data_IF_627391129095
#
_entry.id   IF_627391129095
#
_cell.length_a   1.000
_cell.length_b   1.000
_cell.length_c   1.000
_cell.angle_alpha   90.00
_cell.angle_beta   90.00
_cell.angle_gamma   90.00
#
_symmetry.space_group_name_H-M   'P 1'
#
loop_
_entity.id
_entity.type
_entity.pdbx_description
1 polymer ?
#
# COMPACT_ATOMS: atom_id res chain seq x y z
N UNK A 1 3.21 -17.66 1.91
CA UNK A 1 1.78 -17.76 1.44
C UNK A 1 1.38 -15.80 0.66
N UNK A 2 0.93 -15.87 -0.14
CA UNK A 2 0.79 -14.03 -0.83
C UNK A 2 -0.19 -13.77 0.17
N UNK A 3 -0.05 -12.60 0.45
CA UNK A 3 -0.15 -11.31 1.30
C UNK A 3 -1.16 -10.16 0.46
N UNK A 4 -2.31 -9.81 0.34
CA UNK A 4 -2.93 -8.57 -0.31
C UNK A 4 -2.37 -6.93 0.51
N UNK A 5 -1.68 -6.64 -0.43
CA UNK A 5 -1.56 -5.07 0.17
C UNK A 5 -2.26 -3.42 -0.64
N UNK A 6 -2.74 -2.86 0.19
CA UNK A 6 -2.99 -1.48 -0.26
C UNK A 6 -1.92 -0.62 0.36
N UNK A 7 -1.88 0.85 -1.05
CA UNK A 7 -0.73 1.44 -1.04
C UNK A 7 -1.55 2.80 -0.25
N UNK A 8 -1.27 3.57 0.48
CA UNK A 8 -1.15 4.74 1.14
C UNK A 8 -0.25 5.63 0.86
N UNK A 9 -0.68 6.61 -0.01
CA UNK A 9 0.58 8.05 -0.18
C UNK A 9 0.36 9.19 0.27
N UNK A 10 1.31 10.20 0.63
CA UNK A 10 1.56 11.31 0.88
C UNK A 10 2.62 11.88 0.45
N UNK A 11 2.34 12.87 -0.53
CA UNK A 11 3.84 13.45 -0.90
C UNK A 11 4.85 12.57 -1.87
N UNK A 12 6.01 12.62 -1.25
CA UNK A 12 7.19 11.53 -1.55
C UNK A 12 7.00 10.19 -1.67
N UNK A 13 6.07 10.26 0.08
CA UNK A 13 6.06 8.97 0.43
C UNK A 13 4.54 7.99 0.26
N UNK A 14 5.29 6.59 0.57
CA UNK A 14 4.62 5.24 -0.45
C UNK A 14 4.40 4.25 0.89
N UNK A 15 3.11 4.50 1.59
CA UNK A 15 3.54 3.11 2.81
C UNK A 15 2.66 1.97 2.17
N UNK A 16 3.19 0.88 2.13
CA UNK A 16 2.48 -0.60 1.52
C UNK A 16 2.19 -1.42 2.98
N UNK A 17 -0.01 -1.24 2.77
CA UNK A 17 -0.12 -1.95 4.19
C UNK A 17 -0.53 -3.34 3.95
N UNK A 18 0.00 -4.54 4.33
CA UNK A 18 -0.34 -5.63 4.21
C UNK A 18 -2.28 -5.55 5.02
N UNK A 19 -3.07 -6.25 4.21
CA UNK A 19 -4.33 -6.70 5.15
C UNK A 19 -4.41 -7.89 6.05
N UNK A 20 -3.51 -8.69 6.23
CA UNK A 20 -2.92 -9.69 6.73
C UNK A 20 -2.32 -8.98 8.40
N UNK A 21 -1.95 -7.83 8.84
CA UNK A 21 -1.61 -7.70 9.59
C UNK A 21 -2.81 -7.09 10.54
N UNK A 22 -2.85 -7.72 11.87
CA UNK A 22 -4.30 -7.62 12.60
C UNK A 22 -4.46 -6.12 12.96
N UNK A 23 -4.11 -5.73 13.35
CA UNK A 23 -4.03 -3.63 13.24
C UNK A 23 -3.87 -3.26 11.70
N UNK A 24 -4.46 -3.71 11.04
CA UNK A 24 -4.39 -2.98 9.08
C UNK A 24 -5.37 -1.91 9.43
N UNK A 25 -6.35 -2.19 9.73
CA UNK A 25 -7.84 -1.00 9.58
C UNK A 25 -7.12 -0.25 11.03
N UNK A 26 -6.97 -0.20 11.57
CA UNK A 26 -6.23 1.33 12.48
C UNK A 26 -5.16 2.17 12.04
N UNK A 27 -4.02 0.94 11.56
CA UNK A 27 -2.85 1.46 10.47
C UNK A 27 -3.61 2.32 9.75
N UNK A 28 -4.81 1.75 8.58
CA UNK A 28 -5.10 2.66 7.57
C UNK A 28 -5.57 3.87 8.06
N UNK A 29 -6.50 3.72 8.89
CA UNK A 29 -7.13 4.64 9.61
C UNK A 29 -6.83 6.19 10.02
N UNK A 30 -5.81 5.69 10.52
CA UNK A 30 -4.26 6.71 11.33
C UNK A 30 -3.82 7.50 10.69
N UNK A 31 -3.62 6.40 9.06
CA UNK A 31 -2.50 7.62 7.89
C UNK A 31 -3.84 8.02 7.21
N UNK A 32 -5.34 7.96 7.26
CA UNK A 32 -5.70 8.35 6.07
C UNK A 32 -6.54 9.76 7.35
N UNK A 33 -6.25 9.50 8.89
CA UNK A 33 -6.31 11.12 9.36
C UNK A 33 -5.48 11.88 9.14
N UNK A 34 -4.25 11.44 8.96
CA UNK A 34 -2.93 12.29 9.01
C UNK A 34 -2.80 12.77 7.46
N UNK A 35 -3.62 12.51 6.55
CA UNK A 35 -3.90 13.17 5.05
C UNK A 35 -3.26 12.39 4.18
N UNK A 36 -2.80 11.26 4.24
CA UNK A 36 -2.58 10.18 3.43
C UNK A 36 -3.96 9.80 2.48
N UNK A 37 -3.59 9.40 0.89
CA UNK A 37 -4.43 9.23 0.25
C UNK A 37 -4.15 7.80 0.22
N UNK A 38 -5.76 7.16 -0.01
CA UNK A 38 -5.39 5.86 -0.62
C UNK A 38 -5.53 5.83 -1.99
N UNK A 39 -4.58 4.94 -2.60
CA UNK A 39 -4.33 4.07 -3.85
C UNK A 39 -5.75 3.46 -4.21
N UNK A 40 -6.07 3.51 -5.78
CA UNK A 40 -7.05 2.63 -5.81
C UNK A 40 -6.62 0.84 -6.63
N UNK A 41 -4.90 1.07 -6.31
CA UNK A 41 -4.02 -0.26 -6.94
C UNK A 41 -4.17 -1.29 -5.32
N UNK A 42 -4.44 -2.85 -5.48
CA UNK A 42 -4.35 -3.55 -4.59
C UNK A 42 -3.40 -4.64 -5.05
N UNK A 43 -2.59 -5.14 -4.47
CA UNK A 43 -1.62 -5.75 -5.20
C UNK A 43 -1.28 -7.33 -4.44
N UNK A 44 -1.18 -8.38 -4.84
CA UNK A 44 -0.22 -9.66 -4.19
C UNK A 44 0.75 -9.71 -4.11
N UNK A 45 1.65 -10.03 -2.81
CA UNK A 45 2.99 -10.19 -2.71
C UNK A 45 3.42 -10.92 -1.57
N UNK A 46 4.62 -11.14 -0.95
CA UNK A 46 4.76 -12.26 -0.13
C UNK A 46 5.55 -11.25 1.04
N UNK A 47 5.83 -10.22 0.61
CA UNK A 47 6.00 -8.87 1.55
C UNK A 47 6.09 -7.69 1.50
N UNK A 48 6.10 -6.73 2.02
CA UNK A 48 6.04 -4.98 1.49
C UNK A 48 7.15 -5.28 0.93
N UNK A 49 8.30 -5.22 0.30
CA UNK A 49 9.36 -5.25 -0.62
C UNK A 49 9.36 -5.16 -1.76
N UNK A 50 8.42 -6.31 -2.24
CA UNK A 50 8.16 -6.71 -3.46
C UNK A 50 6.45 -6.13 -3.90
N UNK A 51 5.61 -5.73 -3.01
CA UNK A 51 5.00 -5.14 -3.11
C UNK A 51 4.70 -3.82 -3.52
N UNK A 52 5.89 -2.76 -3.03
CA UNK A 52 6.54 -1.71 -3.53
C UNK A 52 7.03 -1.64 -5.02
N UNK A 53 7.67 -2.79 -5.88
CA UNK A 53 8.47 -2.81 -6.22
C UNK A 53 7.68 -3.17 -7.72
N UNK A 54 6.18 -4.18 -7.67
CA UNK A 54 4.88 -4.50 -8.01
C UNK A 54 4.32 -2.94 -8.80
N UNK A 55 4.02 -2.38 -6.72
CA UNK A 55 3.23 -0.93 -7.59
C UNK A 55 3.99 0.25 -8.35
N UNK A 56 5.36 -0.05 -7.95
CA UNK A 56 6.31 1.45 -9.17
C UNK A 56 6.12 0.82 -10.18
N UNK A 57 5.91 -0.48 -10.51
CA UNK A 57 6.15 -0.86 -11.99
C UNK A 57 4.90 -0.95 -12.38
N UNK A 58 3.35 -0.81 -11.99
CA UNK A 58 2.12 -0.60 -12.70
C UNK A 58 1.79 0.83 -12.47
N UNK A 59 2.18 1.73 -11.78
CA UNK A 59 2.52 3.27 -11.74
C UNK A 59 3.16 3.72 -13.03
N UNK A 60 4.64 3.27 -13.43
CA UNK A 60 5.28 3.50 -14.39
C UNK A 60 4.45 2.98 -15.62
N UNK A 61 3.80 2.36 -15.89
CA UNK A 61 3.13 1.69 -17.30
C UNK A 61 1.77 2.67 -17.49
N UNK A 62 0.99 3.77 -16.40
CA UNK A 62 -0.32 4.01 -16.41
C UNK A 62 0.57 5.94 -16.83
N UNK A 63 1.65 6.07 -16.83
CA UNK A 63 2.47 7.76 -17.09
C UNK A 63 2.40 7.67 -18.80
#
# INVERSE_FOLDING_TARGET
>A
MSQHFVFLSKDTTLVPQSLNDADAGEIIRSLLLQQFSLSPLRLQADNSREALEKYRAMKLKHK
#
